data_IF_796863356080
#
_entry.id   IF_796863356080
#
_cell.length_a   1.000
_cell.length_b   1.000
_cell.length_c   1.000
_cell.angle_alpha   90.00
_cell.angle_beta   90.00
_cell.angle_gamma   90.00
#
_symmetry.space_group_name_H-M   'P 1'
#
loop_
_entity.id
_entity.type
_entity.pdbx_description
1 polymer ?
#
# COMPACT_ATOMS: atom_id res chain seq x y z
N UNK A 1 -24.04 12.77 1.50
CA UNK A 1 -24.54 12.06 2.31
C UNK A 1 -24.53 10.51 1.86
N UNK A 2 -24.30 10.17 0.08
CA UNK A 2 -23.88 9.04 -0.23
C UNK A 2 -22.52 8.96 -0.21
N UNK A 3 -21.83 9.94 0.23
CA UNK A 3 -20.33 9.71 -0.08
C UNK A 3 -19.29 9.04 1.05
N UNK A 4 -19.97 8.76 2.50
CA UNK A 4 -19.46 8.12 3.40
C UNK A 4 -19.66 6.18 3.44
N UNK A 5 -20.74 6.04 2.70
CA UNK A 5 -20.44 4.36 2.96
C UNK A 5 -19.97 3.78 1.74
N UNK A 6 -19.78 4.56 0.56
CA UNK A 6 -19.04 4.02 -0.07
C UNK A 6 -17.34 4.53 -0.20
N UNK A 7 -16.75 5.72 0.68
CA UNK A 7 -15.48 5.57 1.42
C UNK A 7 -15.20 4.68 1.83
N UNK A 8 -16.13 4.29 3.20
CA UNK A 8 -15.98 3.17 4.32
C UNK A 8 -16.16 2.13 3.08
N UNK A 9 -16.89 1.37 2.19
CA UNK A 9 -16.70 0.34 1.81
C UNK A 9 -15.32 0.36 0.96
N UNK A 10 -14.93 1.17 0.11
CA UNK A 10 -13.66 0.98 -0.49
C UNK A 10 -12.62 1.23 1.00
N UNK A 11 -12.33 1.74 1.58
CA UNK A 11 -11.61 1.31 3.10
C UNK A 11 -11.22 0.15 3.43
N UNK A 12 -12.44 -0.56 3.72
CA UNK A 12 -13.00 -1.77 3.82
C UNK A 12 -11.79 -3.23 3.03
N UNK A 13 -12.16 -2.84 1.23
CA UNK A 13 -11.80 -3.26 0.44
C UNK A 13 -9.90 -3.11 0.70
N UNK A 14 -9.52 -2.33 0.54
CA UNK A 14 -8.41 -2.13 0.72
C UNK A 14 -7.98 -2.82 1.87
N UNK A 15 -8.03 -2.12 2.86
CA UNK A 15 -7.80 -3.08 4.18
C UNK A 15 -7.67 -4.32 4.35
N UNK A 16 -8.91 -4.81 3.37
CA UNK A 16 -8.46 -6.49 3.38
C UNK A 16 -7.52 -6.95 2.38
N UNK A 17 -7.37 -6.37 1.19
CA UNK A 17 -6.25 -6.24 0.22
C UNK A 17 -5.14 -6.20 0.61
N UNK A 18 -4.94 -5.57 1.41
CA UNK A 18 -3.49 -5.44 2.52
C UNK A 18 -3.02 -6.31 3.05
N UNK A 19 -4.38 -6.88 4.08
CA UNK A 19 -3.94 -8.03 4.96
C UNK A 19 -3.45 -9.16 4.02
N UNK A 20 -3.45 -9.18 2.63
CA UNK A 20 -2.75 -10.31 1.72
C UNK A 20 -1.32 -10.41 1.49
N UNK A 21 -0.38 -8.85 1.84
CA UNK A 21 0.57 -8.51 1.71
C UNK A 21 1.59 -9.37 2.53
N UNK A 22 2.73 -9.62 2.12
CA UNK A 22 3.45 -9.88 2.72
C UNK A 22 4.03 -8.93 3.91
N UNK A 23 4.81 -9.58 5.62
CA UNK A 23 5.20 -8.35 6.03
C UNK A 23 5.92 -7.22 5.50
N UNK A 24 7.08 -7.67 4.62
CA UNK A 24 7.71 -6.56 3.71
C UNK A 24 7.21 -5.83 2.67
N UNK A 25 6.29 -6.28 2.15
CA UNK A 25 4.71 -5.29 1.06
C UNK A 25 4.35 -4.48 1.97
N UNK A 26 3.59 -5.21 2.85
CA UNK A 26 2.87 -4.05 3.80
C UNK A 26 3.53 -2.99 4.40
N UNK A 27 5.11 -3.61 5.21
CA UNK A 27 5.86 -2.24 5.37
C UNK A 27 5.99 -1.45 4.88
N UNK A 28 6.08 -1.13 3.24
CA UNK A 28 6.95 -0.79 2.72
C UNK A 28 5.42 0.52 1.82
N UNK A 29 4.49 0.20 1.68
CA UNK A 29 2.82 0.26 1.56
C UNK A 29 2.68 1.18 3.21
N UNK A 30 3.02 0.59 4.27
CA UNK A 30 2.98 1.47 5.45
C UNK A 30 3.89 2.85 5.71
N UNK A 31 4.70 2.70 5.09
CA UNK A 31 6.32 3.88 4.90
C UNK A 31 5.69 4.96 3.82
N UNK A 32 5.38 3.97 2.23
CA UNK A 32 5.18 5.29 1.83
C UNK A 32 3.90 5.52 1.57
N UNK A 33 2.58 5.14 2.24
CA UNK A 33 1.59 5.77 2.06
C UNK A 33 0.69 6.50 3.52
N UNK A 34 1.82 5.93 4.29
CA UNK A 34 1.40 6.58 6.13
C UNK A 34 0.18 5.91 6.71
N UNK A 35 0.10 4.81 6.23
CA UNK A 35 -1.24 3.61 6.38
C UNK A 35 -1.30 3.52 7.91
N UNK A 36 -0.45 3.87 8.67
CA UNK A 36 0.25 3.22 10.11
C UNK A 36 -0.03 4.59 11.11
N UNK A 37 0.68 5.83 10.45
CA UNK A 37 1.02 6.74 11.51
C UNK A 37 0.47 8.22 10.61
N UNK A 38 -0.27 7.84 9.17
CA UNK A 38 0.00 9.12 8.57
C UNK A 38 1.07 9.88 8.08
N UNK A 39 2.25 8.96 7.97
CA UNK A 39 3.43 9.75 7.75
C UNK A 39 4.19 9.25 6.31
N UNK A 40 3.82 9.66 5.25
CA UNK A 40 4.78 9.60 3.84
C UNK A 40 5.59 9.68 3.98
N UNK A 41 6.65 8.59 2.94
CA UNK A 41 7.87 8.68 3.30
C UNK A 41 8.32 8.99 1.35
N UNK A 42 9.42 9.32 0.63
CA UNK A 42 9.41 8.91 -0.44
C UNK A 42 10.12 7.75 -1.00
N UNK A 43 9.82 7.33 -1.80
CA UNK A 43 10.65 6.25 -2.28
C UNK A 43 12.58 6.20 -2.14
N UNK A 44 12.86 7.32 -2.19
CA UNK A 44 14.28 7.21 -1.70
C UNK A 44 14.44 7.13 -0.04
N UNK A 45 13.32 8.08 0.83
CA UNK A 45 13.41 8.05 1.91
C UNK A 45 13.40 6.38 2.50
N UNK A 46 12.35 5.26 1.84
CA UNK A 46 11.99 4.09 2.28
C UNK A 46 13.07 3.51 1.99
N UNK A 47 13.74 3.27 0.44
CA UNK A 47 15.18 2.48 0.18
C UNK A 47 16.25 2.98 1.25
N UNK A 48 16.55 4.41 1.63
CA UNK A 48 17.41 4.66 2.96
C UNK A 48 17.33 3.88 4.19
N UNK A 49 16.01 3.89 4.15
CA UNK A 49 15.41 2.71 5.39
C UNK A 49 15.57 1.78 5.70
N UNK A 50 15.31 0.88 4.25
CA UNK A 50 15.73 -0.32 4.72
C UNK A 50 16.92 -1.22 3.85
N UNK A 51 17.72 -0.47 3.68
CA UNK A 51 19.13 -0.71 3.02
C UNK A 51 19.06 -1.04 1.68
N UNK A 52 18.21 -0.72 0.32
CA UNK A 52 18.01 -1.23 -0.43
C UNK A 52 17.78 -0.37 -1.42
N UNK A 53 18.53 0.11 -2.74
CA UNK A 53 18.08 0.77 -3.98
C UNK A 53 16.69 1.75 -4.02
N UNK A 54 16.31 3.00 -4.35
CA UNK A 54 15.70 3.73 -4.49
C UNK A 54 15.01 2.66 -5.97
N UNK A 55 15.47 2.49 -6.94
CA UNK A 55 14.91 1.68 -8.20
C UNK A 55 14.42 0.54 -7.71
N UNK A 56 14.75 -0.31 -6.68
CA UNK A 56 14.21 -1.42 -6.40
C UNK A 56 12.87 -1.24 -5.65
N UNK A 57 13.27 -0.10 -4.68
CA UNK A 57 11.79 0.21 -4.09
C UNK A 57 10.85 0.64 -5.17
N UNK A 58 10.89 1.22 -5.88
CA UNK A 58 10.21 1.60 -7.37
C UNK A 58 9.66 0.46 -7.85
N UNK A 59 10.21 -0.63 -8.25
CA UNK A 59 9.94 -1.62 -8.87
C UNK A 59 8.64 -2.68 -8.11
N UNK A 60 8.98 -2.60 -6.73
CA UNK A 60 8.45 -3.35 -5.76
C UNK A 60 7.45 -2.69 -5.49
N UNK A 61 6.80 -1.19 -5.40
CA UNK A 61 5.91 -0.60 -5.21
C UNK A 61 5.11 -0.55 -6.55
N UNK A 62 5.44 -0.47 -7.60
CA UNK A 62 4.82 -1.23 -8.74
C UNK A 62 4.05 -2.09 -8.87
N UNK A 63 5.14 -3.36 -8.61
CA UNK A 63 3.75 -4.48 -8.15
C UNK A 63 3.31 -4.79 -7.43
N UNK A 64 3.14 -4.30 -5.90
CA UNK A 64 2.33 -4.51 -4.72
C UNK A 64 1.24 -3.59 -5.23
N UNK A 65 1.54 -2.78 -6.10
CA UNK A 65 -0.11 -1.82 -6.45
C UNK A 65 -1.10 -2.61 -7.40
N UNK A 66 -0.07 -3.48 -8.22
CA UNK A 66 -0.79 -4.29 -9.24
C UNK A 66 -1.31 -5.72 -8.87
N UNK A 67 -0.86 -6.21 -7.66
CA UNK A 67 -1.23 -7.29 -6.97
C UNK A 67 -2.92 -6.54 -5.96
N UNK A 68 -2.84 -5.20 -5.15
CA UNK A 68 -3.74 -4.76 -5.05
C UNK A 68 -5.03 -4.68 -5.19
N UNK A 69 -5.03 -4.07 -6.75
CA UNK A 69 -6.01 -3.77 -7.48
C UNK A 69 -6.31 -4.95 -8.07
N UNK A 70 -5.62 -6.25 -8.46
CA UNK A 70 -5.97 -7.44 -8.95
C UNK A 70 -6.96 -7.89 -7.90
N UNK A 71 -6.63 -7.48 -6.00
CA UNK A 71 -7.49 -8.32 -4.99
C UNK A 71 -8.58 -7.57 -4.90
N UNK A 72 -8.29 -6.33 -4.97
CA UNK A 72 -10.04 -5.67 -5.01
C UNK A 72 -11.20 -5.92 -6.19
N UNK A 73 -10.17 -5.77 -7.69
CA UNK A 73 -11.22 -6.41 -8.53
C UNK A 73 -11.46 -7.64 -8.49
N UNK A 74 -11.45 -8.79 -7.18
CA UNK A 74 -11.91 -10.12 -7.24
C UNK A 74 -12.78 -9.55 -6.09
N UNK A 75 -13.05 -8.46 -5.59
CA UNK A 75 -13.32 -8.73 -4.02
C UNK A 75 -14.64 -7.91 -4.76
N UNK A 76 -15.09 -7.07 -5.69
CA UNK A 76 -16.05 -6.06 -6.27
C UNK A 76 -17.01 -7.34 -7.08
#
# INVERSE_FOLDING_TARGET
IHRSIEDEIEKELLNSAIKKLSAREKKIMELRFGLKNGVEKTQKEVADMLGISQSYISRLEKRIISRLRKEINRMV
#
